data_IF_983588144566
#
_entry.id   IF_983588144566
#
_cell.length_a   1.000
_cell.length_b   1.000
_cell.length_c   1.000
_cell.angle_alpha   90.00
_cell.angle_beta   90.00
_cell.angle_gamma   90.00
#
_symmetry.space_group_name_H-M   'P 1'
#
loop_
_entity.id
_entity.type
_entity.pdbx_description
1 polymer ?
#
# COMPACT_ATOMS: atom_id res chain seq x y z
N UNK A 1 -87.43 -39.60 12.16
CA UNK A 1 -87.08 -37.93 12.15
C UNK A 1 -85.90 -38.04 11.80
N UNK A 2 -85.25 -37.83 10.51
CA UNK A 2 -84.27 -37.29 9.39
C UNK A 2 -83.81 -35.68 9.97
N UNK A 3 -82.82 -35.05 10.37
CA UNK A 3 -82.28 -34.34 9.40
C UNK A 3 -80.69 -34.32 9.65
N UNK A 4 -79.66 -34.31 8.83
CA UNK A 4 -78.12 -34.01 8.78
C UNK A 4 -77.08 -33.85 9.05
N UNK A 5 -76.09 -34.33 8.69
CA UNK A 5 -74.92 -34.04 8.02
C UNK A 5 -73.86 -34.74 7.69
N UNK A 6 -72.87 -34.31 6.86
CA UNK A 6 -72.53 -33.76 6.02
C UNK A 6 -71.45 -33.47 5.33
N UNK A 7 -71.10 -33.29 4.18
CA UNK A 7 -70.33 -33.99 2.97
C UNK A 7 -68.80 -33.66 3.09
N UNK A 8 -68.03 -34.55 2.82
CA UNK A 8 -66.72 -34.81 3.15
C UNK A 8 -66.32 -34.17 1.62
N UNK A 9 -65.78 -33.08 1.87
CA UNK A 9 -65.15 -32.72 0.32
C UNK A 9 -63.06 -32.84 1.07
N UNK A 10 -63.49 -34.10 -0.44
CA UNK A 10 -61.84 -34.44 -0.50
C UNK A 10 -61.22 -33.16 -1.63
N UNK A 11 -60.75 -31.95 -0.85
CA UNK A 11 -59.76 -31.32 -1.21
C UNK A 11 -58.59 -31.97 -1.93
N UNK A 12 -58.32 -32.03 -3.26
CA UNK A 12 -56.94 -32.30 -4.31
C UNK A 12 -55.80 -30.96 -4.08
N UNK A 13 -55.42 -30.91 -2.55
CA UNK A 13 -53.78 -30.00 -3.07
C UNK A 13 -53.01 -30.03 -3.93
N UNK A 14 -53.22 -29.14 -4.97
CA UNK A 14 -52.42 -29.84 -6.43
C UNK A 14 -51.19 -28.48 -5.27
N UNK A 15 -50.08 -29.26 -4.94
CA UNK A 15 -49.04 -28.63 -4.52
C UNK A 15 -48.22 -28.39 -5.77
N UNK A 16 -48.22 -26.84 -6.53
CA UNK A 16 -47.41 -26.03 -7.56
C UNK A 16 -46.29 -26.79 -7.06
N UNK A 17 -45.55 -27.56 -7.93
CA UNK A 17 -43.62 -27.90 -7.37
C UNK A 17 -43.24 -26.01 -8.34
N UNK A 18 -43.18 -25.12 -7.64
CA UNK A 18 -42.49 -24.08 -7.96
C UNK A 18 -40.91 -24.77 -8.26
N UNK A 19 -40.65 -24.12 -9.09
CA UNK A 19 -39.05 -24.71 -9.75
C UNK A 19 -38.12 -23.93 -8.78
N UNK A 20 -37.24 -24.65 -7.85
CA UNK A 20 -36.09 -24.00 -6.79
C UNK A 20 -35.17 -23.40 -8.00
N UNK A 21 -35.17 -21.90 -7.10
CA UNK A 21 -34.09 -20.78 -7.81
C UNK A 21 -32.70 -21.56 -7.98
N UNK A 22 -32.74 -21.71 -9.14
CA UNK A 22 -31.50 -22.33 -9.94
C UNK A 22 -30.25 -21.28 -8.61
N UNK A 23 -29.31 -22.63 -8.22
CA UNK A 23 -28.07 -21.04 -7.15
C UNK A 23 -27.55 -20.46 -8.39
N UNK A 24 -27.50 -19.01 -8.21
CA UNK A 24 -27.31 -18.09 -8.80
C UNK A 24 -25.49 -18.49 -8.88
N UNK A 25 -25.25 -18.47 -10.42
CA UNK A 25 -23.79 -18.78 -10.43
C UNK A 25 -23.06 -17.70 -10.03
N UNK A 26 -22.45 -18.04 -9.24
CA UNK A 26 -21.61 -16.94 -8.93
C UNK A 26 -20.44 -16.79 -9.62
N UNK A 27 -19.90 -15.48 -10.08
CA UNK A 27 -19.21 -14.87 -11.05
C UNK A 27 -18.08 -15.61 -10.90
N UNK A 28 -17.26 -16.51 -11.59
CA UNK A 28 -16.32 -17.26 -11.77
C UNK A 28 -15.16 -15.92 -12.21
N UNK A 29 -14.22 -15.65 -10.99
CA UNK A 29 -13.20 -14.88 -11.33
C UNK A 29 -12.52 -15.88 -12.41
N UNK A 30 -12.61 -15.00 -13.33
CA UNK A 30 -11.35 -15.40 -14.72
C UNK A 30 -10.43 -14.89 -13.93
N UNK A 31 -9.73 -15.76 -13.78
CA UNK A 31 -7.86 -15.70 -13.53
C UNK A 31 -7.19 -15.32 -14.56
N UNK A 32 -7.25 -13.76 -14.40
CA UNK A 32 -6.28 -13.10 -15.07
C UNK A 32 -4.93 -13.70 -15.34
N UNK A 33 -4.34 -13.85 -15.92
CA UNK A 33 -3.14 -14.99 -16.14
C UNK A 33 -1.86 -14.47 -15.67
N UNK A 34 -2.44 -13.24 -15.36
CA UNK A 34 -1.10 -12.01 -15.01
C UNK A 34 -1.34 -11.76 -12.96
N UNK A 35 -1.02 -11.96 -12.53
CA UNK A 35 -1.42 -11.63 -10.68
C UNK A 35 -1.05 -10.07 -10.53
N UNK A 36 -2.26 -9.57 -9.76
CA UNK A 36 -1.85 -8.08 -9.45
C UNK A 36 -0.64 -8.08 -8.45
N UNK A 37 -0.02 -7.06 -8.35
CA UNK A 37 1.28 -6.56 -7.70
C UNK A 37 0.67 -5.43 -7.14
N UNK A 38 1.15 -4.98 -5.09
CA UNK A 38 1.09 -4.46 -4.50
C UNK A 38 2.56 -3.84 -3.93
N UNK A 39 2.99 -2.88 -4.55
CA UNK A 39 4.35 -2.70 -4.17
C UNK A 39 4.34 -1.37 -2.45
N UNK A 40 4.53 -1.93 -1.86
CA UNK A 40 4.52 -1.18 -0.41
C UNK A 40 5.90 -0.39 -0.30
N UNK A 41 6.29 0.80 -0.47
CA UNK A 41 7.13 1.42 0.15
C UNK A 41 7.51 2.65 1.14
N UNK A 42 8.20 2.27 2.36
CA UNK A 42 7.95 2.90 3.45
C UNK A 42 8.97 3.71 3.21
N UNK A 43 8.92 5.26 4.34
CA UNK A 43 9.82 6.24 4.19
C UNK A 43 10.66 6.12 5.44
N UNK A 44 11.55 5.90 5.71
CA UNK A 44 12.30 6.49 7.22
C UNK A 44 12.30 5.03 8.33
N UNK A 45 11.77 3.71 7.93
CA UNK A 45 11.52 2.91 8.52
C UNK A 45 12.73 2.10 8.94
N UNK A 46 13.00 1.87 10.20
CA UNK A 46 14.19 1.17 10.78
C UNK A 46 13.63 -0.13 10.85
N UNK A 47 14.27 -1.33 11.55
CA UNK A 47 13.61 -2.68 11.98
C UNK A 47 13.70 -2.75 13.18
N UNK A 48 13.76 -1.43 14.07
CA UNK A 48 13.31 -1.38 16.02
C UNK A 48 12.02 -1.51 15.74
N UNK A 49 11.43 -2.51 15.36
CA UNK A 49 9.64 -3.14 15.83
C UNK A 49 9.83 -4.38 15.98
N UNK A 50 8.18 -4.81 16.81
CA UNK A 50 7.70 -5.82 17.05
C UNK A 50 7.94 -7.33 15.89
N UNK A 51 8.72 -6.61 14.91
CA UNK A 51 8.83 -7.95 13.51
C UNK A 51 9.85 -8.52 13.80
N UNK A 52 10.54 -7.71 13.99
CA UNK A 52 12.56 -8.48 14.80
C UNK A 52 12.41 -8.64 16.12
N UNK A 53 11.94 -7.38 17.00
CA UNK A 53 11.76 -7.72 18.47
C UNK A 53 10.48 -8.20 19.39
N UNK A 54 9.82 -9.20 19.93
CA UNK A 54 8.63 -9.18 20.37
C UNK A 54 8.48 -8.27 21.85
N UNK A 55 9.51 -7.92 22.10
CA UNK A 55 9.40 -7.25 23.13
C UNK A 55 9.33 -5.49 22.97
N UNK A 56 9.51 -5.34 21.70
CA UNK A 56 10.04 -4.05 21.15
C UNK A 56 8.73 -3.33 21.39
N UNK A 57 8.91 -1.93 21.74
CA UNK A 57 7.07 -1.28 22.18
C UNK A 57 6.39 -0.53 20.49
N UNK A 58 7.28 -0.43 19.45
CA UNK A 58 6.70 -0.42 18.51
C UNK A 58 5.76 -1.52 18.01
N UNK A 59 4.62 -1.62 17.77
CA UNK A 59 3.79 -2.92 17.36
C UNK A 59 3.43 -2.64 15.79
N UNK A 60 3.85 -3.68 15.16
CA UNK A 60 3.43 -4.05 13.54
C UNK A 60 2.89 -5.08 13.23
N UNK A 61 1.16 -5.14 14.03
CA UNK A 61 0.63 -6.60 13.85
C UNK A 61 0.15 -6.81 12.51
N UNK A 62 -0.11 -6.08 11.45
CA UNK A 62 -0.44 -6.24 10.22
C UNK A 62 0.92 -6.71 9.48
N UNK A 63 2.15 -5.93 9.67
CA UNK A 63 2.95 -6.31 8.94
C UNK A 63 3.99 -8.20 9.46
N UNK A 64 3.51 -8.21 10.66
CA UNK A 64 3.83 -9.52 11.50
C UNK A 64 2.37 -10.71 10.62
N UNK A 65 1.71 -10.55 10.91
CA UNK A 65 0.76 -11.12 10.22
C UNK A 65 0.89 -11.28 8.50
N UNK A 66 1.65 -10.45 7.72
CA UNK A 66 1.85 -10.45 6.17
C UNK A 66 3.31 -11.05 6.19
N UNK A 67 3.83 -11.30 7.17
CA UNK A 67 5.56 -11.83 7.45
C UNK A 67 4.96 -13.04 7.67
N UNK A 68 4.02 -13.80 8.52
CA UNK A 68 3.79 -15.11 8.92
C UNK A 68 3.05 -15.96 7.33
N UNK A 69 2.30 -15.06 6.68
CA UNK A 69 1.91 -15.55 5.46
C UNK A 69 2.70 -15.50 4.15
N UNK A 70 3.85 -14.98 4.39
CA UNK A 70 4.49 -15.12 3.08
C UNK A 70 6.25 -15.27 3.61
N UNK A 71 6.55 -14.69 2.42
CA UNK A 71 8.28 -14.77 2.91
C UNK A 71 9.19 -13.70 3.64
N UNK A 72 9.72 -13.56 4.77
CA UNK A 72 10.37 -13.00 4.97
C UNK A 72 11.83 -12.66 5.60
N UNK A 73 12.24 -11.35 4.58
CA UNK A 73 13.77 -11.79 4.72
C UNK A 73 14.30 -11.21 5.85
N UNK A 74 15.01 -11.61 6.72
CA UNK A 74 15.92 -10.97 8.19
C UNK A 74 17.01 -9.90 7.55
N UNK A 75 17.22 -10.01 6.48
CA UNK A 75 18.33 -9.39 5.92
C UNK A 75 18.00 -9.08 4.75
N UNK A 76 17.20 -7.68 4.81
CA UNK A 76 16.97 -6.83 3.74
C UNK A 76 17.62 -5.52 3.74
N UNK A 77 18.92 -5.08 2.81
CA UNK A 77 19.28 -3.83 2.88
C UNK A 77 19.15 -2.66 1.57
N UNK A 78 18.66 -1.46 1.79
CA UNK A 78 18.75 -0.70 0.68
C UNK A 78 19.81 -0.34 0.27
N UNK A 79 20.01 -0.23 -1.10
CA UNK A 79 21.57 0.13 -2.19
C UNK A 79 21.61 1.52 -1.63
N UNK A 80 20.93 2.34 -0.64
CA UNK A 80 21.57 3.93 0.06
C UNK A 80 20.83 4.01 1.19
N UNK A 81 21.37 4.80 2.11
CA UNK A 81 20.93 5.32 3.18
C UNK A 81 19.76 6.55 2.59
N UNK A 82 19.58 7.01 1.51
CA UNK A 82 19.38 8.33 1.65
C UNK A 82 17.84 7.75 0.56
N UNK A 83 16.69 8.34 0.46
CA UNK A 83 15.55 8.55 0.37
C UNK A 83 15.82 8.19 -1.19
N UNK A 84 15.97 9.49 -1.73
CA UNK A 84 16.36 8.99 -3.77
C UNK A 84 17.29 8.36 -4.26
N UNK A 85 18.63 8.07 -3.74
CA UNK A 85 19.16 6.93 -3.99
C UNK A 85 19.03 5.44 -3.82
N UNK A 86 18.21 5.58 -3.13
CA UNK A 86 17.44 4.28 -2.58
C UNK A 86 16.24 3.76 -3.62
N UNK A 87 15.94 4.66 -3.61
CA UNK A 87 14.17 4.51 -4.34
C UNK A 87 14.55 4.55 -6.13
N UNK A 88 15.09 5.39 -6.34
CA UNK A 88 15.90 5.38 -7.81
C UNK A 88 16.25 3.71 -8.20
N UNK A 89 17.53 3.32 -7.28
CA UNK A 89 18.23 2.23 -7.20
C UNK A 89 16.69 1.01 -7.37
N UNK A 90 15.70 0.88 -6.33
CA UNK A 90 14.77 -0.37 -6.42
C UNK A 90 13.87 -0.33 -7.83
N UNK A 91 13.55 1.03 -8.23
CA UNK A 91 12.88 1.17 -9.37
C UNK A 91 13.40 1.41 -10.61
N UNK A 92 14.82 1.70 -10.68
CA UNK A 92 14.90 1.37 -12.17
C UNK A 92 15.97 -0.36 -12.21
N UNK A 93 16.28 -0.69 -10.85
CA UNK A 93 17.37 -2.38 -10.95
C UNK A 93 18.54 -1.64 -11.11
N UNK A 94 19.08 -0.44 -11.12
CA UNK A 94 20.36 -0.10 -11.09
C UNK A 94 20.98 0.68 -9.66
N UNK A 95 22.36 0.12 -8.94
CA UNK A 95 22.83 0.90 -8.04
C UNK A 95 23.33 2.60 -8.33
N UNK A 96 22.88 2.83 -7.45
CA UNK A 96 23.56 4.64 -7.18
C UNK A 96 25.17 4.28 -7.69
N UNK A 97 25.88 3.72 -7.62
CA UNK A 97 27.31 3.67 -8.24
C UNK A 97 27.40 3.76 -9.59
N UNK A 98 26.23 3.08 -10.48
CA UNK A 98 25.95 3.07 -11.85
C UNK A 98 24.82 3.90 -12.39
N UNK A 99 23.86 4.48 -11.71
CA UNK A 99 23.36 5.50 -12.35
C UNK A 99 23.44 7.04 -12.13
N UNK A 100 24.62 7.14 -10.83
CA UNK A 100 24.76 8.43 -10.91
C UNK A 100 23.56 9.48 -9.70
N UNK A 101 22.64 8.82 -9.44
CA UNK A 101 22.15 9.26 -8.22
C UNK A 101 22.41 9.23 -7.17
N UNK A 102 22.89 10.38 -6.62
CA UNK A 102 23.40 9.92 -4.96
C UNK A 102 23.50 10.37 -3.59
N UNK A 103 22.81 11.58 -3.85
CA UNK A 103 21.43 12.11 -2.90
C UNK A 103 20.30 12.61 -3.43
N UNK A 104 20.15 13.20 -2.02
CA UNK A 104 18.19 13.31 -2.25
C UNK A 104 17.68 14.84 -3.51
N UNK A 105 18.77 15.56 -3.52
CA UNK A 105 18.52 16.71 -4.52
C UNK A 105 19.18 16.18 -6.02
N UNK A 106 19.78 15.22 -6.08
CA UNK A 106 19.65 13.77 -7.26
C UNK A 106 18.58 14.63 -8.21
N UNK A 107 18.83 14.86 -9.52
CA UNK A 107 17.73 14.78 -10.27
C UNK A 107 18.29 13.27 -11.51
N UNK A 108 17.05 12.03 -10.75
CA UNK A 108 17.15 10.91 -11.24
C UNK A 108 16.78 10.88 -12.92
N UNK A 109 15.91 11.71 -13.25
CA UNK A 109 15.57 11.22 -15.05
C UNK A 109 16.71 12.09 -15.73
N UNK A 110 17.29 13.38 -15.33
CA UNK A 110 18.84 13.38 -15.75
C UNK A 110 20.11 12.08 -16.01
N UNK A 111 19.47 11.50 -15.03
CA UNK A 111 20.67 10.54 -14.55
C UNK A 111 20.32 8.86 -15.70
N UNK A 112 18.85 9.07 -15.48
CA UNK A 112 18.52 7.68 -16.01
C UNK A 112 17.48 8.42 -17.47
N UNK A 113 18.25 8.78 -18.43
CA UNK A 113 16.74 9.72 -19.18
C UNK A 113 16.17 8.31 -19.88
N UNK A 114 16.58 7.37 -20.63
CA UNK A 114 16.33 6.01 -21.28
C UNK A 114 15.96 5.00 -20.64
N UNK A 115 15.71 4.90 -18.91
CA UNK A 115 15.96 3.88 -18.36
C UNK A 115 13.95 3.33 -18.26
N UNK A 116 13.76 2.43 -18.51
CA UNK A 116 12.21 1.86 -18.20
C UNK A 116 11.97 1.57 -16.50
N UNK A 117 11.88 2.14 -15.82
CA UNK A 117 11.19 1.72 -14.13
C UNK A 117 10.71 0.89 -14.34
N UNK A 118 9.94 0.29 -12.76
CA UNK A 118 9.60 -0.60 -12.94
C UNK A 118 7.69 -0.38 -13.17
N UNK A 119 7.28 0.45 -12.93
CA UNK A 119 5.46 0.51 -12.60
C UNK A 119 5.40 0.70 -14.53
N UNK A 120 6.71 1.48 -15.48
CA UNK A 120 6.50 1.02 -16.80
C UNK A 120 7.02 -0.13 -17.44
N UNK A 121 7.44 -0.68 -16.36
CA UNK A 121 7.94 -2.24 -17.05
C UNK A 121 6.29 -3.12 -16.76
N UNK A 122 5.72 -2.67 -15.98
CA UNK A 122 4.43 -3.32 -15.89
C UNK A 122 3.67 -2.88 -16.81
N UNK A 123 3.58 -1.57 -17.16
CA UNK A 123 2.24 -1.00 -18.18
C UNK A 123 2.76 -1.59 -19.64
N UNK A 124 4.06 -1.65 -19.97
CA UNK A 124 4.33 -2.25 -21.22
C UNK A 124 4.02 -4.02 -21.10
N UNK A 125 3.73 -4.61 -20.10
CA UNK A 125 3.18 -5.68 -19.84
C UNK A 125 1.64 -6.12 -19.67
N UNK A 126 0.77 -5.10 -19.83
CA UNK A 126 -0.66 -4.95 -19.79
C UNK A 126 -0.71 -4.88 -18.78
N UNK A 127 -0.26 -4.40 -17.94
CA UNK A 127 -0.71 -4.21 -16.24
C UNK A 127 -1.37 -2.43 -16.55
N UNK A 128 -2.27 -2.08 -15.42
CA UNK A 128 -2.52 -1.11 -14.80
C UNK A 128 -1.32 -0.90 -13.54
N UNK A 129 -1.19 0.60 -13.75
CA UNK A 129 0.16 1.07 -12.52
C UNK A 129 -0.59 1.63 -11.99
N UNK A 130 -1.08 1.97 -10.70
CA UNK A 130 -1.59 3.40 -10.04
C UNK A 130 -0.87 3.39 -8.87
N UNK A 131 -0.37 4.68 -7.95
CA UNK A 131 0.32 4.75 -6.93
C UNK A 131 -0.16 5.89 -6.53
N UNK A 132 0.10 6.07 -4.89
CA UNK A 132 -0.41 6.80 -4.24
C UNK A 132 0.78 7.33 -3.44
N UNK A 133 1.10 8.75 -3.06
CA UNK A 133 1.77 9.22 -1.96
C UNK A 133 3.18 9.08 -2.59
N UNK A 134 4.66 8.96 -1.50
CA UNK A 134 5.63 9.35 -2.75
C UNK A 134 5.97 7.74 -3.20
N UNK A 135 6.40 8.16 -4.71
CA UNK A 135 6.76 7.35 -5.71
C UNK A 135 7.93 8.08 -6.38
N UNK A 136 9.04 8.59 -6.12
CA UNK A 136 10.42 8.91 -6.33
C UNK A 136 10.34 10.15 -5.05
N UNK A 137 11.74 10.57 -5.54
CA UNK A 137 12.16 11.47 -4.40
C UNK A 137 12.52 13.36 -5.16
N UNK A 138 11.19 14.22 -4.69
CA UNK A 138 11.35 15.39 -5.69
C UNK A 138 11.02 16.34 -4.60
N UNK A 139 11.48 17.66 -4.92
CA UNK A 139 11.47 19.24 -5.14
C UNK A 139 10.19 19.87 -6.29
N UNK A 140 9.00 20.28 -5.54
CA UNK A 140 8.13 20.71 -6.60
C UNK A 140 7.43 20.22 -7.12
N UNK A 141 6.75 20.96 -8.46
CA UNK A 141 5.77 19.86 -9.56
C UNK A 141 6.49 18.46 -10.09
N UNK A 142 7.47 18.02 -9.89
CA UNK A 142 7.96 16.71 -10.73
C UNK A 142 7.33 15.78 -10.20
N UNK A 143 6.06 15.57 -9.76
CA UNK A 143 5.63 14.60 -10.02
C UNK A 143 4.93 14.47 -11.06
N UNK A 144 5.87 13.20 -12.03
CA UNK A 144 6.25 12.85 -13.37
C UNK A 144 4.90 11.88 -13.31
N UNK A 145 3.74 11.74 -13.15
CA UNK A 145 2.38 11.46 -13.25
C UNK A 145 2.22 10.68 -14.20
N UNK A 146 3.03 10.96 -15.38
CA UNK A 146 2.12 10.58 -16.99
C UNK A 146 2.83 9.61 -17.59
N UNK A 147 4.42 9.51 -17.42
CA UNK A 147 5.34 8.16 -18.02
C UNK A 147 5.17 7.12 -17.26
N UNK A 148 5.38 7.29 -15.73
CA UNK A 148 5.32 5.72 -15.23
C UNK A 148 3.77 5.31 -14.23
N UNK A 149 2.88 6.02 -14.86
CA UNK A 149 1.60 5.36 -14.20
C UNK A 149 -0.15 6.07 -14.86
N UNK A 150 -0.81 5.18 -14.70
CA UNK A 150 -2.30 5.44 -15.46
C UNK A 150 -2.64 6.53 -14.47
N UNK A 151 -2.91 6.10 -13.14
CA UNK A 151 -3.11 7.51 -11.94
C UNK A 151 -2.45 7.27 -11.13
N UNK A 152 -2.09 8.69 -10.47
CA UNK A 152 -1.02 9.20 -9.62
C UNK A 152 -1.90 9.62 -8.53
N UNK A 153 -2.44 9.63 -7.37
CA UNK A 153 -2.54 10.16 -6.16
C UNK A 153 -1.77 10.86 -5.29
N UNK A 154 -1.79 12.37 -5.74
CA UNK A 154 -1.04 13.06 -4.72
C UNK A 154 -1.74 13.03 -3.10
N UNK A 155 -0.33 13.19 -2.06
CA UNK A 155 -0.83 13.48 -0.83
C UNK A 155 -1.44 14.65 -1.06
N UNK A 156 -2.54 15.04 -0.28
CA UNK A 156 -2.94 16.50 0.19
C UNK A 156 -2.23 17.24 0.81
N UNK A 157 -1.89 18.46 0.10
CA UNK A 157 -1.20 19.31 0.84
C UNK A 157 -1.40 19.46 2.05
N UNK A 158 -2.74 19.49 3.01
CA UNK A 158 -2.77 19.53 3.87
C UNK A 158 -3.04 18.21 4.28
N UNK A 159 -2.08 17.49 4.80
CA UNK A 159 -2.41 16.16 5.79
C UNK A 159 -3.80 16.36 6.58
N UNK A 160 -5.19 15.57 6.21
CA UNK A 160 -6.51 15.91 7.33
C UNK A 160 -5.79 15.00 7.91
N UNK A 161 -5.86 15.84 9.44
CA UNK A 161 -5.55 15.23 10.67
C UNK A 161 -4.59 13.94 10.92
N UNK A 162 -3.22 14.53 10.85
CA UNK A 162 -2.73 14.07 11.77
C UNK A 162 -2.78 14.55 13.20
N UNK A 163 -3.30 14.04 14.17
CA UNK A 163 -3.69 14.62 15.72
C UNK A 163 -2.04 13.97 16.31
N UNK A 164 -1.15 15.42 16.06
CA UNK A 164 -0.22 15.63 16.78
C UNK A 164 -0.83 15.17 18.20
N UNK A 165 0.05 14.42 19.03
CA UNK A 165 -0.64 14.25 20.43
C UNK A 165 -0.98 15.31 20.87
N UNK A 166 -1.51 15.14 21.72
CA UNK A 166 -2.08 16.59 22.17
C UNK A 166 -1.49 16.68 23.67
N UNK A 167 -0.30 15.86 24.36
CA UNK A 167 1.04 16.14 24.81
C UNK A 167 2.41 16.25 24.14
N UNK A 168 2.19 16.32 22.59
CA UNK A 168 3.61 16.64 22.02
C UNK A 168 4.44 15.77 22.08
N UNK A 169 4.20 14.32 21.95
CA UNK A 169 4.53 13.32 21.89
C UNK A 169 4.52 12.43 20.60
N UNK A 170 5.45 11.92 20.08
CA UNK A 170 5.77 11.83 18.54
C UNK A 170 6.04 10.28 19.26
N UNK A 171 5.08 8.97 19.02
CA UNK A 171 5.64 7.69 19.66
C UNK A 171 6.09 7.47 20.68
N UNK A 172 5.61 7.84 22.09
CA UNK A 172 5.82 7.75 23.48
C UNK A 172 7.09 8.83 23.47
N UNK A 173 8.35 9.40 22.38
CA UNK A 173 9.53 10.00 22.67
C UNK A 173 8.82 11.50 23.40
N UNK A 174 9.32 11.68 24.75
CA UNK A 174 9.43 13.16 24.92
C UNK A 174 10.40 13.71 24.79
N UNK A 175 9.52 14.84 24.17
CA UNK A 175 10.28 15.98 23.29
C UNK A 175 11.71 16.13 23.16
N UNK A 176 11.79 15.20 22.02
CA UNK A 176 13.66 15.14 21.68
C UNK A 176 13.89 16.42 21.26
N UNK A 177 15.24 16.85 21.97
CA UNK A 177 15.79 17.63 21.61
C UNK A 177 17.38 17.50 21.37
N UNK A 178 18.02 18.01 19.95
CA UNK A 178 19.22 17.41 19.92
C UNK A 178 20.20 18.34 20.83
N UNK A 179 21.72 17.78 20.72
CA UNK A 179 22.41 18.89 21.68
C UNK A 179 22.64 20.43 21.25
N UNK A 180 22.61 20.49 20.40
CA UNK A 180 22.14 21.82 19.52
C UNK A 180 21.22 22.66 19.66
N UNK A 181 19.76 22.22 20.68
CA UNK A 181 18.95 23.09 20.41
C UNK A 181 17.53 22.28 19.83
N UNK A 182 17.70 22.07 18.10
CA UNK A 182 17.04 21.40 17.95
C UNK A 182 15.91 21.02 18.48
N UNK A 183 14.65 20.67 18.66
CA UNK A 183 13.44 20.09 18.67
C UNK A 183 13.21 19.22 17.74
N UNK A 184 13.26 17.74 18.37
CA UNK A 184 12.58 16.88 17.27
C UNK A 184 11.24 16.82 16.28
N UNK A 185 10.99 16.09 15.42
CA UNK A 185 10.23 16.59 14.13
C UNK A 185 8.68 16.94 14.91
N UNK A 186 8.68 18.53 15.05
CA UNK A 186 7.90 19.17 14.62
C UNK A 186 8.41 20.10 13.17
N UNK A 187 9.41 19.60 12.95
CA UNK A 187 10.03 20.65 11.55
C UNK A 187 8.92 20.39 10.25
N UNK A 188 8.61 21.82 10.05
CA UNK A 188 8.00 21.92 8.72
C UNK A 188 8.72 21.04 7.31
N UNK A 189 9.60 20.75 8.06
CA UNK A 189 10.83 20.01 6.85
C UNK A 189 10.90 18.89 6.64
N UNK A 190 10.39 17.59 7.77
CA UNK A 190 9.95 16.83 7.48
C UNK A 190 9.63 16.57 6.15
N UNK A 191 10.39 15.66 5.18
CA UNK A 191 10.32 16.13 3.53
C UNK A 191 9.54 15.40 3.34
N UNK A 192 7.82 15.09 3.52
CA UNK A 192 7.26 13.97 3.32
C UNK A 192 7.18 14.39 1.71
#
# INVERSE_FOLDING_TARGET
MKPLLTALILLFSAFILLPSPAPASQPSVVSSSNPNVLFIAIDDMNDWTTLFDKSNPIQTPNLERLAQRGTFFSKAYCNSPACNPSRASVLSGTRPSSNGVYANRSDWKKALPDTVILPQHFRNHGYLAYASGKIFHHHGTQFHKYEAFDEFVEFPSRQPDMPMPRDGNLNGIRSWTAPDGSKGPVSRNFDW
#
